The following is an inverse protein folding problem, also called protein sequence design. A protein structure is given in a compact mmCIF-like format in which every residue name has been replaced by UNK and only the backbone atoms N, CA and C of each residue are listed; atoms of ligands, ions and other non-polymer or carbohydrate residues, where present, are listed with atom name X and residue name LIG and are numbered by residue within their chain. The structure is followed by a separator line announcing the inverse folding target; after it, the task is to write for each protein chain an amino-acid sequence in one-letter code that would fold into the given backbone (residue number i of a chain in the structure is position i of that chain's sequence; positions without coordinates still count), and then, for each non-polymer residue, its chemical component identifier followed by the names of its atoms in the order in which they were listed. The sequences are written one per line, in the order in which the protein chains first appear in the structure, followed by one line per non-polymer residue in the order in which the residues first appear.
data_IF_213113745169
#
_entry.id   IF_213113745169
#
_cell.length_a   1.000
_cell.length_b   1.000
_cell.length_c   1.000
_cell.angle_alpha   90.00
_cell.angle_beta   90.00
_cell.angle_gamma   90.00
#
_symmetry.space_group_name_H-M   'P 1'
#
loop_
_entity.id
_entity.type
_entity.pdbx_description
1 polymer ?
#
# COMPACT_ATOMS: atom_id res chain seq x y z
N UNK A 1 30.20 -1.86 20.50
CA UNK A 1 29.35 -1.92 20.13
C UNK A 1 28.62 -1.57 19.96
N UNK A 2 29.12 -1.89 19.66
CA UNK A 2 28.36 -1.42 20.01
C UNK A 2 27.19 -1.44 19.16
N UNK A 3 28.34 -1.86 19.37
CA UNK A 3 27.47 -1.86 18.75
C UNK A 3 27.03 -1.92 18.64
N UNK A 4 27.80 -2.10 18.55
CA UNK A 4 26.92 -1.92 18.13
C UNK A 4 26.38 -2.27 17.96
N UNK A 5 27.28 -1.77 17.46
CA UNK A 5 25.78 -2.08 17.55
C UNK A 5 25.87 -2.15 16.72
N UNK A 6 26.15 -2.56 17.04
CA UNK A 6 25.09 -2.72 16.13
C UNK A 6 25.33 -2.40 15.97
N UNK A 7 25.71 -2.98 16.05
CA UNK A 7 24.91 -3.26 15.56
C UNK A 7 24.03 -3.26 15.22
N UNK A 8 24.43 -3.38 15.26
CA UNK A 8 23.17 -3.71 14.58
C UNK A 8 22.63 -3.78 14.57
N UNK A 9 23.35 -4.60 14.55
CA UNK A 9 22.22 -4.54 13.86
C UNK A 9 21.58 -4.96 14.18
N UNK A 10 21.84 -5.42 14.33
CA UNK A 10 20.63 -5.12 14.62
C UNK A 10 19.95 -5.70 14.65
N UNK A 11 19.91 -5.79 14.46
CA UNK A 11 18.95 -6.32 14.88
C UNK A 11 18.38 -6.09 14.87
N UNK A 12 18.07 -6.76 14.78
CA UNK A 12 17.72 -6.57 14.83
C UNK A 12 16.57 -6.94 15.27
N UNK A 13 16.66 -7.41 15.12
CA UNK A 13 16.15 -7.64 15.58
C UNK A 13 15.55 -8.00 16.32
N UNK A 14 15.32 -7.72 16.55
CA UNK A 14 14.80 -7.80 17.19
C UNK A 14 14.17 -8.06 17.43
N UNK A 15 14.27 -8.27 18.11
CA UNK A 15 13.71 -7.83 17.97
C UNK A 15 12.36 -8.29 18.50
N UNK A 16 12.29 -8.06 18.40
CA UNK A 16 11.81 -8.41 18.95
C UNK A 16 10.19 -7.54 19.07
N UNK A 17 9.85 -7.99 18.98
CA UNK A 17 9.10 -7.89 18.99
C UNK A 17 8.47 -6.93 19.29
N UNK A 18 8.88 -6.19 19.89
CA UNK A 18 8.26 -5.42 19.29
C UNK A 18 8.18 -4.42 19.11
N UNK A 19 8.21 -4.32 18.56
CA UNK A 19 7.45 -3.24 18.01
C UNK A 19 8.44 -2.57 16.46
N UNK A 20 8.18 -3.33 15.55
CA UNK A 20 8.32 -3.28 14.18
C UNK A 20 7.42 -2.19 14.00
N UNK A 21 7.44 -0.81 13.43
CA UNK A 21 6.65 -0.06 12.78
C UNK A 21 6.04 -0.65 11.61
N UNK A 22 4.71 -0.24 11.20
CA UNK A 22 4.00 -0.05 10.38
C UNK A 22 5.03 -0.62 9.12
N UNK A 23 5.99 0.76 8.97
CA UNK A 23 6.15 1.16 7.48
C UNK A 23 7.42 -0.19 7.53
N UNK A 24 8.21 -0.48 8.67
CA UNK A 24 8.90 -1.49 8.72
C UNK A 24 8.67 -2.85 8.87
N UNK A 25 7.34 -3.05 9.14
CA UNK A 25 6.84 -4.45 8.53
C UNK A 25 6.63 -4.46 7.09
N UNK A 26 6.07 -3.38 6.54
CA UNK A 26 5.78 -3.49 4.58
C UNK A 26 7.78 -3.30 4.73
N UNK A 27 8.44 -2.99 4.45
CA UNK A 27 9.80 -2.62 4.02
C UNK A 27 10.06 -4.42 4.33
N UNK A 28 9.61 -5.37 5.29
CA UNK A 28 10.32 -6.37 5.04
C UNK A 28 9.05 -7.40 4.43
N UNK A 29 8.23 -6.84 4.15
CA UNK A 29 7.34 -7.56 3.46
C UNK A 29 7.50 -7.68 1.93
N UNK A 30 7.89 -6.65 1.25
CA UNK A 30 8.39 -6.32 0.07
C UNK A 30 9.69 -7.11 -0.42
N UNK A 31 10.60 -7.07 1.01
CA UNK A 31 11.79 -8.26 0.71
C UNK A 31 11.56 -9.29 0.39
N UNK A 32 10.74 -9.75 1.31
CA UNK A 32 10.37 -11.40 1.18
C UNK A 32 9.27 -11.66 -0.12
N UNK A 33 9.20 -10.88 -0.37
CA UNK A 33 8.04 -11.53 -1.64
C UNK A 33 9.57 -12.04 -2.69
N UNK A 34 10.52 -11.27 -3.10
CA UNK A 34 11.58 -11.36 -3.94
C UNK A 34 11.09 -12.05 -5.33
N UNK A 35 10.19 -11.08 -5.58
CA UNK A 35 10.02 -10.91 -7.33
C UNK A 35 8.65 -10.16 -7.49
N UNK A 36 8.75 -9.96 -8.82
CA UNK A 36 7.54 -8.93 -9.46
C UNK A 36 6.98 -8.30 -8.75
N UNK A 37 5.92 -9.10 -7.35
CA UNK A 37 5.13 -8.31 -6.66
C UNK A 37 6.09 -7.60 -5.66
N UNK A 38 7.01 -7.81 -5.49
CA UNK A 38 7.56 -6.92 -4.37
C UNK A 38 8.48 -6.02 -4.77
N UNK A 39 8.21 -5.72 -6.12
CA UNK A 39 8.91 -4.41 -7.18
C UNK A 39 7.88 -3.62 -7.35
N UNK A 40 6.48 -4.42 -7.48
CA UNK A 40 4.96 -3.61 -7.81
C UNK A 40 4.69 -3.03 -6.91
N UNK A 41 4.81 -3.97 -5.55
CA UNK A 41 3.86 -3.26 -4.19
C UNK A 41 5.07 -2.31 -3.79
N UNK A 42 6.49 -2.40 -4.02
CA UNK A 42 7.39 -0.69 -3.81
C UNK A 42 7.16 0.23 -4.55
N UNK A 43 6.59 -0.14 -5.75
CA UNK A 43 6.19 1.78 -6.84
C UNK A 43 4.89 1.72 -6.44
N UNK A 44 4.07 0.56 -5.97
CA UNK A 44 2.67 1.02 -5.60
C UNK A 44 2.72 2.12 -4.45
N UNK A 45 3.33 1.33 -3.35
CA UNK A 45 4.09 2.24 -1.91
C UNK A 45 4.52 3.86 -1.91
N UNK A 46 5.49 3.97 -3.16
CA UNK A 46 6.18 5.15 -3.49
C UNK A 46 5.35 6.19 -3.98
N UNK A 47 4.30 5.39 -4.92
CA UNK A 47 3.09 6.38 -5.96
C UNK A 47 2.23 6.56 -4.13
N UNK A 48 1.70 6.22 -3.71
CA UNK A 48 0.96 6.34 -2.29
C UNK A 48 1.66 8.03 -1.84
N UNK A 49 2.48 7.49 -1.32
CA UNK A 49 3.26 8.44 -1.00
C UNK A 49 3.58 9.78 -1.80
N UNK A 50 4.09 9.69 -3.08
CA UNK A 50 3.93 10.76 -3.63
C UNK A 50 2.27 11.92 -3.66
N UNK A 51 1.51 10.49 -3.76
CA UNK A 51 0.15 11.38 -4.25
C UNK A 51 -0.39 12.00 -2.66
N UNK A 52 0.46 11.87 -1.51
CA UNK A 52 -0.27 11.49 -0.25
C UNK A 52 1.20 12.50 0.57
N UNK A 53 1.66 12.99 1.01
CA UNK A 53 3.21 12.97 2.15
C UNK A 53 2.66 12.58 3.20
N UNK A 54 1.49 12.81 3.64
CA UNK A 54 0.93 12.60 4.78
C UNK A 54 0.37 11.71 5.46
N UNK A 55 0.15 10.96 4.45
CA UNK A 55 -0.12 9.74 4.62
C UNK A 55 0.67 8.83 5.56
N UNK A 56 -0.73 7.77 6.35
CA UNK A 56 0.20 6.98 7.80
C UNK A 56 -0.09 5.42 6.86
N UNK A 57 0.71 4.89 7.36
CA UNK A 57 0.92 3.55 6.57
C UNK A 57 0.78 3.03 7.58
N UNK A 58 -0.18 1.71 7.62
CA UNK A 58 -0.60 0.70 8.76
C UNK A 58 -0.12 -0.59 8.54
N UNK A 59 -0.36 -1.49 9.09
CA UNK A 59 -0.02 -3.08 9.09
C UNK A 59 -1.73 -3.58 9.89
N UNK A 60 -2.35 -4.30 9.13
CA UNK A 60 -3.72 -4.61 9.44
C UNK A 60 -3.93 -6.16 8.98
N UNK A 61 -4.64 -6.86 9.43
CA UNK A 61 -5.12 -7.95 9.51
C UNK A 61 -3.93 -9.30 8.76
N UNK A 62 -3.01 -8.91 10.09
CA UNK A 62 -2.13 -10.34 9.76
C UNK A 62 -1.09 -9.87 8.82
N UNK A 63 -0.46 -8.78 8.45
CA UNK A 63 -0.15 -8.85 7.02
C UNK A 63 -0.16 -7.68 6.19
N UNK A 64 -1.41 -6.87 6.11
CA UNK A 64 -1.97 -6.10 5.01
C UNK A 64 -1.47 -4.87 4.95
N UNK A 65 -0.40 -4.44 4.16
CA UNK A 65 -0.23 -3.09 4.27
C UNK A 65 -1.21 -2.25 3.73
N UNK A 66 -1.60 -1.24 4.80
CA UNK A 66 -2.72 -0.17 4.85
C UNK A 66 -2.49 1.18 4.37
N UNK A 67 -3.11 2.28 3.61
CA UNK A 67 -2.81 3.50 3.69
C UNK A 67 -3.78 4.48 3.90
N UNK A 68 -3.33 5.05 5.00
CA UNK A 68 -4.84 5.73 5.94
C UNK A 68 -4.42 7.55 5.81
N UNK A 69 -5.19 8.35 5.66
CA UNK A 69 -5.38 9.36 5.85
C UNK A 69 -6.71 10.05 6.11
N UNK A 70 -7.46 10.34 7.08
CA UNK A 70 -8.74 10.30 8.32
C UNK A 70 -9.51 9.44 7.32
N UNK A 71 -8.96 8.20 7.24
CA UNK A 71 -9.83 7.28 7.34
C UNK A 71 -9.07 6.09 5.92
N UNK A 72 -9.63 4.90 5.71
CA UNK A 72 -8.25 3.97 5.20
C UNK A 72 -8.63 4.54 3.36
N UNK A 73 -7.36 4.90 2.95
CA UNK A 73 -7.23 4.77 1.16
C UNK A 73 -7.68 3.96 0.86
N UNK A 74 -6.53 2.64 0.98
CA UNK A 74 -6.24 1.74 0.13
C UNK A 74 -5.33 0.64 1.09
N UNK A 75 -5.96 -0.81 0.53
CA UNK A 75 -5.03 -1.33 0.85
C UNK A 75 -4.12 -2.32 -0.17
N UNK A 76 -2.83 -2.70 0.28
CA UNK A 76 -2.25 -3.36 -0.68
C UNK A 76 -1.95 -4.75 -0.59
N UNK A 77 -2.96 -5.70 -1.39
CA UNK A 77 -2.64 -7.09 -0.64
C UNK A 77 -2.15 -8.04 -1.78
N UNK A 78 -1.25 -9.28 -1.57
CA UNK A 78 -0.49 -9.63 -2.78
C UNK A 78 -0.70 -10.72 -3.09
N UNK A 79 -1.44 -11.62 -4.09
CA UNK A 79 -1.97 -12.63 -4.73
C UNK A 79 -0.65 -13.32 -5.46
N UNK A 80 -0.71 -14.78 -5.96
CA UNK A 80 0.50 -15.78 -6.49
C UNK A 80 0.59 -14.64 -8.01
N UNK A 81 -0.17 -14.52 -8.19
CA UNK A 81 -0.25 -13.79 -9.86
C UNK A 81 -0.63 -12.17 -10.06
N UNK A 82 -1.37 -11.54 -8.99
CA UNK A 82 -1.74 -10.20 -8.85
C UNK A 82 -1.05 -9.60 -7.33
N UNK A 83 -0.70 -7.92 -7.62
CA UNK A 83 -0.76 -6.91 -6.55
C UNK A 83 -2.16 -6.71 -6.54
N UNK A 84 -3.17 -6.28 -5.47
CA UNK A 84 -4.46 -6.13 -5.67
C UNK A 84 -4.37 -5.06 -4.83
N UNK A 85 -4.89 -3.46 -5.40
CA UNK A 85 -5.05 -2.68 -4.67
C UNK A 85 -6.52 -2.14 -4.30
N UNK A 86 -6.65 -2.09 -2.89
CA UNK A 86 -8.53 -2.36 -3.00
C UNK A 86 -8.63 -1.06 -2.08
N UNK A 87 -9.66 0.02 -3.05
CA UNK A 87 -9.74 1.49 -2.26
C UNK A 87 -11.20 0.79 -1.69
N UNK A 88 -10.84 1.81 -0.16
CA UNK A 88 -11.99 1.13 1.06
C UNK A 88 -13.27 1.69 0.38
N UNK A 89 -13.20 2.98 -0.12
CA UNK A 89 -14.52 3.74 -0.69
C UNK A 89 -14.78 3.95 -2.35
N UNK A 90 -13.77 2.83 -3.11
CA UNK A 90 -14.06 3.40 -4.54
C UNK A 90 -15.38 3.45 -5.45
N UNK A 91 -15.99 2.72 -4.59
CA UNK A 91 -17.27 3.34 -5.84
C UNK A 91 -17.29 4.43 -5.37
N UNK A 92 -17.59 5.11 -4.63
CA UNK A 92 -17.26 6.80 -4.54
C UNK A 92 -16.93 7.48 -5.05
N UNK A 93 -15.43 7.10 -5.81
CA UNK A 93 -14.45 7.49 -6.53
C UNK A 93 -15.16 7.87 -7.95
N UNK A 94 -14.77 8.84 -8.60
CA UNK A 94 -15.06 9.01 -10.22
C UNK A 94 -14.26 8.11 -10.88
N UNK A 95 -12.34 7.87 -10.48
CA UNK A 95 -12.08 7.01 -11.70
C UNK A 95 -11.87 7.35 -13.03
N UNK A 96 -11.56 9.01 -13.44
CA UNK A 96 -11.95 9.07 -14.95
C UNK A 96 -11.06 8.30 -15.95
N UNK A 97 -9.82 7.92 -15.21
CA UNK A 97 -8.99 6.86 -15.89
C UNK A 97 -9.61 5.54 -16.49
N UNK A 98 -10.03 4.95 -15.22
CA UNK A 98 -10.37 3.75 -15.24
C UNK A 98 -9.93 2.88 -15.27
N UNK A 99 -9.01 2.75 -14.03
CA UNK A 99 -8.25 2.30 -13.40
C UNK A 99 -9.01 1.20 -12.45
N UNK A 100 -9.97 0.89 -12.09
CA UNK A 100 -10.54 -0.32 -11.10
C UNK A 100 -10.99 -1.15 -11.99
N UNK A 101 -10.45 -2.49 -11.83
CA UNK A 101 -10.55 -3.72 -13.01
C UNK A 101 -10.82 -5.16 -11.95
N UNK A 102 -11.22 -4.68 -10.74
CA UNK A 102 -11.80 -5.84 -9.88
C UNK A 102 -13.03 -5.48 -8.99
N UNK A 103 -13.29 -6.34 -8.33
CA UNK A 103 -14.29 -5.58 -7.51
C UNK A 103 -15.16 -5.02 -8.06
N UNK A 104 -15.76 -4.85 -9.21
CA UNK A 104 -16.51 -3.83 -10.59
C UNK A 104 -17.81 -3.75 -9.44
N UNK A 105 -18.35 -4.90 -8.83
CA UNK A 105 -19.97 -5.06 -8.25
C UNK A 105 -20.34 -4.63 -6.29
N UNK A 106 -19.18 -4.43 -5.55
CA UNK A 106 -19.00 -4.22 -4.98
C UNK A 106 -19.46 -2.50 -4.30
N UNK A 107 -20.49 -2.31 -3.02
CA UNK A 107 -21.27 -1.34 -3.22
C UNK A 107 -20.15 -0.32 -2.55
N UNK A 108 -19.28 -0.81 -2.14
CA UNK A 108 -18.26 0.41 -1.58
C UNK A 108 -17.08 -0.21 -1.85
N UNK A 109 -16.21 -0.68 -2.15
CA UNK A 109 -15.35 -1.16 -2.53
C UNK A 109 -14.71 -1.13 -3.99
N UNK A 110 -13.71 -0.95 -4.02
CA UNK A 110 -13.34 -0.88 -5.80
C UNK A 110 -11.66 -1.47 -5.80
N UNK A 111 -11.28 -2.19 -6.57
CA UNK A 111 -10.13 -2.79 -6.67
C UNK A 111 -8.96 -2.93 -8.51
N UNK A 112 -8.15 -2.60 -7.99
CA UNK A 112 -7.22 -2.52 -9.35
C UNK A 112 -6.30 -3.63 -8.88
N UNK A 113 -6.44 -4.66 -9.60
CA UNK A 113 -4.99 -5.65 -9.99
C UNK A 113 -4.42 -5.67 -10.77
N UNK A 114 -3.14 -5.66 -10.68
CA UNK A 114 -1.93 -5.51 -11.10
C UNK A 114 -0.93 -6.82 -11.30
N UNK A 115 -0.76 -7.25 -12.80
CA UNK A 115 -0.66 -8.23 -13.03
C UNK A 115 1.29 -7.90 -14.05
N UNK A 116 1.81 -9.09 -13.27
CA UNK A 116 3.56 -9.54 -13.68
C UNK A 116 3.68 -8.50 -15.25
N UNK A 117 4.28 -7.70 -15.11
CA UNK A 117 4.51 -6.98 -16.59
C UNK A 117 3.72 -5.95 -16.60
N UNK A 118 2.41 -5.24 -16.21
CA UNK A 118 1.98 -4.56 -16.45
C UNK A 118 2.79 -2.96 -16.14
N UNK A 119 2.52 -1.90 -16.67
CA UNK A 119 2.98 -0.84 -15.89
C UNK A 119 1.66 -0.31 -15.37
N UNK A 120 2.26 0.76 -14.28
CA UNK A 120 1.16 1.44 -13.56
C UNK A 120 1.23 2.86 -14.17
N UNK A 121 0.08 3.30 -14.49
CA UNK A 121 -0.04 4.99 -15.19
C UNK A 121 0.17 5.42 -13.66
N UNK A 122 1.07 6.24 -13.16
CA UNK A 122 1.35 6.73 -12.16
C UNK A 122 0.55 8.09 -12.29
N UNK A 123 0.21 8.71 -13.05
CA UNK A 123 -0.19 10.47 -12.67
C UNK A 123 -1.97 9.47 -12.78
N UNK A 124 -2.05 8.60 -13.08
CA UNK A 124 -4.15 8.26 -13.01
C UNK A 124 -4.06 7.68 -11.47
N UNK A 125 -3.14 7.19 -11.10
CA UNK A 125 -3.10 6.42 -9.88
C UNK A 125 -2.86 7.83 -8.71
N UNK A 126 -2.14 8.78 -8.94
CA UNK A 126 -1.64 9.60 -7.93
C UNK A 126 -3.51 10.81 -7.93
N UNK A 127 -3.52 10.75 -9.05
CA UNK A 127 -5.10 11.24 -9.28
C UNK A 127 -6.36 10.62 -8.28
N UNK A 128 -6.56 9.28 -8.47
CA UNK A 128 -7.50 8.33 -7.75
C UNK A 128 -6.86 8.38 -6.40
N UNK A 129 -5.36 8.61 -5.79
CA UNK A 129 -5.67 8.20 -4.56
C UNK A 129 -5.70 9.63 -3.85
N UNK A 130 -5.40 10.67 -4.65
CA UNK A 130 -5.90 12.10 -4.01
C UNK A 130 -7.32 12.59 -4.24
N UNK A 131 -8.77 11.86 -4.87
CA UNK A 131 -9.94 11.94 -4.81
C UNK A 131 -9.98 11.05 -3.36
N UNK A 132 -10.03 9.63 -3.44
CA UNK A 132 -9.86 9.23 -1.76
C UNK A 132 -9.87 10.07 -0.35
N UNK A 133 -8.41 10.94 -0.87
CA UNK A 133 -7.91 11.84 0.24
C UNK A 133 -9.07 12.57 0.38
N UNK A 134 -9.20 13.33 -1.17
CA UNK A 134 -10.54 14.23 -0.25
C UNK A 134 -11.73 14.12 0.01
N UNK A 135 -12.18 12.26 -0.09
CA UNK A 135 -13.21 12.44 -0.04
C UNK A 135 -13.57 11.71 1.52
N UNK A 136 -12.50 11.66 1.69
CA UNK A 136 -11.60 10.98 3.36
C UNK A 136 -12.24 12.57 4.10
N UNK A 137 -11.49 13.41 3.75
CA UNK A 137 -11.47 14.97 4.72
C UNK A 137 -12.94 15.43 4.32
N UNK A 138 -13.86 14.99 3.43
CA UNK A 138 -14.76 16.33 3.25
C UNK A 138 -15.78 15.53 4.52
N UNK A 139 -15.78 14.68 5.54
CA UNK A 139 -16.90 14.61 5.99
C UNK A 139 -17.17 15.13 7.03
#
# INVERSE_FOLDING_TARGET
MAAGGGVGTTPRARLGAMADSPAELIDAKIAELDDWRGETLAEVRAIVKKADPEVVEEWKWRGVPTWYHDGIICTGETYKKAVKLTFAKGAALEDPAGLFNSSLEGNVRRAIDIHEGEEIDEEALVALIGEAVALNESK
#
